data_IF_640228049193
#
_entry.id   IF_640228049193
#
_cell.length_a   1.000
_cell.length_b   1.000
_cell.length_c   1.000
_cell.angle_alpha   90.00
_cell.angle_beta   90.00
_cell.angle_gamma   90.00
#
_symmetry.space_group_name_H-M   'P 1'
#
loop_
_entity.id
_entity.type
_entity.pdbx_description
1 polymer ?
#
# COMPACT_ATOMS: atom_id res chain seq x y z
N UNK A 1 6.18 2.86 17.87
CA UNK A 1 6.17 2.63 16.36
C UNK A 1 6.82 3.52 15.71
N UNK A 2 7.51 2.83 14.68
CA UNK A 2 8.72 3.80 13.90
C UNK A 2 8.30 4.71 13.12
N UNK A 3 8.40 6.18 13.15
CA UNK A 3 7.51 7.10 12.25
C UNK A 3 8.16 6.93 11.23
N UNK A 4 7.72 6.16 10.00
CA UNK A 4 8.05 5.94 8.67
C UNK A 4 8.16 7.77 8.03
N UNK A 5 9.21 7.75 7.84
CA UNK A 5 10.31 9.07 7.27
C UNK A 5 9.96 9.67 6.05
N UNK A 6 9.49 8.65 5.16
CA UNK A 6 9.38 8.78 3.68
C UNK A 6 7.61 8.19 3.67
N UNK A 7 6.85 8.46 4.31
CA UNK A 7 5.46 7.86 4.08
C UNK A 7 4.88 8.22 2.92
N UNK A 8 5.44 9.66 2.09
CA UNK A 8 4.61 9.50 0.95
C UNK A 8 5.88 9.27 0.00
N UNK A 9 6.32 8.64 -0.40
CA UNK A 9 7.37 7.98 -1.17
C UNK A 9 7.00 6.24 -0.77
N UNK A 10 7.21 5.74 0.13
CA UNK A 10 6.78 4.63 0.29
C UNK A 10 5.30 4.68 0.01
N UNK A 11 4.18 5.22 -0.09
CA UNK A 11 3.21 5.11 -0.91
C UNK A 11 3.23 5.47 -2.16
N UNK A 12 4.13 5.41 -2.80
CA UNK A 12 4.64 5.76 -4.23
C UNK A 12 4.96 4.51 -4.87
N UNK A 13 5.86 3.59 -4.07
CA UNK A 13 6.98 1.97 -3.91
C UNK A 13 5.39 1.21 -4.20
N UNK A 14 4.35 1.30 -2.96
CA UNK A 14 3.39 0.38 -2.35
C UNK A 14 2.27 0.64 -3.52
N UNK A 15 1.83 1.50 -4.06
CA UNK A 15 1.11 1.42 -5.23
C UNK A 15 1.91 1.08 -6.71
N UNK A 16 3.09 1.32 -6.77
CA UNK A 16 4.35 0.78 -8.34
C UNK A 16 4.21 -1.11 -8.16
N UNK A 17 4.37 -1.63 -6.49
CA UNK A 17 4.51 -2.83 -6.29
C UNK A 17 2.99 -3.69 -6.53
N UNK A 18 2.01 -2.61 -5.89
CA UNK A 18 0.58 -3.37 -5.50
C UNK A 18 0.11 -2.90 -7.07
N UNK A 19 0.08 -2.53 -8.20
CA UNK A 19 -0.02 -2.68 -9.63
C UNK A 19 0.49 -3.68 -10.17
N UNK A 20 1.38 -3.78 -10.08
CA UNK A 20 2.56 -5.35 -10.45
C UNK A 20 1.58 -6.38 -9.73
N UNK A 21 1.45 -6.56 -8.70
CA UNK A 21 0.63 -7.39 -7.63
C UNK A 21 -0.46 -7.83 -8.46
N UNK A 22 -1.21 -6.80 -8.43
CA UNK A 22 -2.87 -6.99 -8.97
C UNK A 22 -2.56 -7.49 -10.36
N UNK A 23 -1.60 -7.11 -11.21
CA UNK A 23 -1.45 -7.85 -12.51
C UNK A 23 -1.26 -9.10 -12.24
N UNK A 24 -0.08 -9.71 -12.00
CA UNK A 24 -0.12 -11.23 -11.75
C UNK A 24 -0.90 -11.76 -11.21
N UNK A 25 -1.66 -11.45 -9.94
CA UNK A 25 -3.21 -11.96 -9.98
C UNK A 25 -3.89 -11.99 -10.54
N UNK A 26 -4.28 -11.55 -11.69
CA UNK A 26 -5.16 -11.34 -12.90
C UNK A 26 -5.83 -10.83 -12.27
N UNK A 27 -6.41 -9.92 -11.32
CA UNK A 27 -7.67 -9.33 -10.98
C UNK A 27 -7.98 -8.19 -11.01
N UNK A 28 -6.76 -7.22 -11.51
CA UNK A 28 -6.99 -5.76 -12.03
C UNK A 28 -5.60 -5.35 -12.02
N UNK A 29 -5.67 -4.20 -12.60
CA UNK A 29 -4.64 -2.94 -13.22
C UNK A 29 -5.15 -1.76 -12.73
N UNK A 30 -4.10 -0.77 -12.59
CA UNK A 30 -4.35 0.61 -11.94
C UNK A 30 -3.78 1.25 -13.58
N UNK A 31 -4.81 2.10 -13.75
CA UNK A 31 -4.69 2.88 -14.89
C UNK A 31 -4.75 4.20 -14.49
N UNK A 32 -3.25 4.93 -15.35
CA UNK A 32 -3.17 6.36 -15.26
C UNK A 32 -4.32 7.17 -14.89
N UNK A 33 -5.90 7.06 -15.27
CA UNK A 33 -6.38 7.83 -15.52
C UNK A 33 -7.12 7.67 -13.99
N UNK A 34 -6.84 6.91 -13.33
CA UNK A 34 -7.66 6.05 -11.75
C UNK A 34 -6.75 7.30 -10.83
N UNK A 35 -8.08 7.77 -9.93
CA UNK A 35 -7.45 8.82 -8.84
C UNK A 35 -6.65 7.44 -7.71
N UNK A 36 -5.80 8.71 -7.34
CA UNK A 36 -4.78 8.10 -6.12
C UNK A 36 -6.17 7.58 -4.93
N UNK A 37 -6.83 8.13 -4.65
CA UNK A 37 -7.22 7.68 -3.39
C UNK A 37 -8.07 5.97 -4.16
N UNK A 38 -8.53 5.83 -5.48
CA UNK A 38 -9.22 4.82 -5.31
C UNK A 38 -7.96 3.72 -5.90
N UNK A 39 -6.93 3.82 -6.16
CA UNK A 39 -5.84 2.94 -6.07
C UNK A 39 -5.04 2.41 -4.51
N UNK A 40 -5.72 3.70 -3.87
CA UNK A 40 -4.88 3.25 -2.55
C UNK A 40 -6.09 2.42 -1.87
N UNK A 41 -7.73 2.42 -1.99
CA UNK A 41 -8.60 1.93 -1.62
C UNK A 41 -8.37 0.64 -2.30
N UNK A 42 -8.25 -0.02 -3.22
CA UNK A 42 -8.36 -1.25 -3.99
C UNK A 42 -7.11 -1.79 -3.67
N UNK A 43 -5.90 -1.12 -4.23
CA UNK A 43 -4.94 -1.88 -3.11
C UNK A 43 -4.90 -2.43 -1.68
N UNK A 44 -5.70 -1.92 -0.49
CA UNK A 44 -5.76 -1.82 0.23
C UNK A 44 -6.52 -2.70 0.84
N UNK A 45 -7.83 -3.32 0.16
CA UNK A 45 -9.30 -4.16 -0.10
C UNK A 45 -8.63 -5.46 -0.67
N UNK A 46 -7.43 -5.69 -1.61
CA UNK A 46 -6.69 -6.83 -1.96
C UNK A 46 -5.60 -7.06 -1.65
N UNK A 47 -4.71 -6.87 -0.83
CA UNK A 47 -3.96 -7.03 0.61
C UNK A 47 -4.58 -7.39 1.65
N UNK A 48 -5.58 -6.82 2.02
CA UNK A 48 -6.20 -7.63 3.36
C UNK A 48 -7.36 -9.34 2.68
N UNK A 49 -7.49 -8.56 1.59
CA UNK A 49 -8.66 -9.73 1.01
C UNK A 49 -7.40 -11.08 0.55
N UNK A 50 -6.20 -10.98 0.63
CA UNK A 50 -4.96 -11.98 0.42
C UNK A 50 -4.31 -11.93 1.73
N UNK A 51 -4.82 -11.30 3.07
CA UNK A 51 -4.40 -11.55 4.27
C UNK A 51 -2.97 -11.00 4.31
N UNK A 52 -2.58 -10.62 3.44
CA UNK A 52 -1.10 -9.66 3.35
C UNK A 52 -1.18 -8.79 4.54
N UNK A 53 -2.18 -8.13 5.08
CA UNK A 53 -2.33 -6.91 5.88
C UNK A 53 -3.44 -7.33 6.79
N UNK A 54 -2.83 -6.72 7.74
CA UNK A 54 -4.34 -6.61 8.75
C UNK A 54 -5.15 -5.76 8.64
N UNK A 55 -6.56 -6.01 8.21
CA UNK A 55 -7.60 -5.38 8.27
C UNK A 55 -7.46 -3.99 9.33
N UNK A 56 -8.29 -2.50 8.89
CA UNK A 56 -8.10 -1.30 9.81
C UNK A 56 -9.78 -1.80 10.34
N UNK A 57 -9.58 -1.55 11.89
CA UNK A 57 -11.08 -1.41 12.37
C UNK A 57 -12.56 -0.70 12.04
N UNK A 58 -13.58 -1.55 12.30
CA UNK A 58 -14.32 -0.70 11.05
C UNK A 58 -14.80 0.20 11.91
N UNK A 59 -14.81 1.49 10.68
CA UNK A 59 -15.00 2.62 11.03
C UNK A 59 -13.53 3.76 10.91
N UNK A 60 -12.56 3.06 11.00
CA UNK A 60 -11.12 3.29 10.79
C UNK A 60 -10.39 3.47 9.70
N UNK A 61 -11.50 2.98 8.46
CA UNK A 61 -10.91 2.60 6.94
C UNK A 61 -10.90 4.01 6.42
N UNK A 62 -10.04 4.92 6.90
CA UNK A 62 -10.00 6.46 6.26
C UNK A 62 -8.50 6.13 5.43
N UNK A 63 -8.90 7.24 4.12
CA UNK A 63 -7.37 6.93 3.67
C UNK A 63 -6.20 7.70 4.35
N UNK A 64 -6.21 8.02 5.43
CA UNK A 64 -4.64 8.38 5.88
C UNK A 64 -4.31 6.72 6.30
N UNK A 65 -5.13 6.21 7.07
CA UNK A 65 -5.32 5.03 8.04
C UNK A 65 -5.04 3.95 6.79
N UNK A 66 -5.63 3.60 6.06
CA UNK A 66 -4.54 2.70 4.27
C UNK A 66 -3.06 3.42 4.22
N UNK A 67 -2.92 4.73 3.85
CA UNK A 67 -1.74 4.88 3.36
C UNK A 67 -1.15 3.92 4.23
N UNK A 68 -0.50 4.57 5.41
CA UNK A 68 -0.11 4.38 6.08
C UNK A 68 0.28 2.53 6.64
N UNK A 69 -1.31 1.86 6.43
CA UNK A 69 -0.90 0.55 6.24
C UNK A 69 -0.23 0.00 5.20
N UNK A 70 -0.59 0.91 3.77
CA UNK A 70 0.47 0.54 2.79
C UNK A 70 1.96 0.46 2.50
N UNK A 71 2.04 1.81 3.12
CA UNK A 71 3.64 2.18 3.46
C UNK A 71 4.70 1.20 4.30
N UNK A 72 3.42 0.71 5.67
CA UNK A 72 4.12 -0.20 6.07
C UNK A 72 3.72 -1.73 5.63
N UNK A 73 3.30 -1.68 4.57
CA UNK A 73 3.16 -3.09 4.13
C UNK A 73 4.81 -3.26 2.79
N UNK A 74 4.86 -2.34 2.47
CA UNK A 74 6.11 -1.96 1.39
C UNK A 74 7.19 -2.23 2.26
N UNK A 75 7.23 -1.32 2.94
CA UNK A 75 8.52 -1.29 4.12
C UNK A 75 9.12 -2.54 4.59
N UNK A 76 8.20 -3.49 4.58
CA UNK A 76 8.68 -4.59 4.82
C UNK A 76 8.98 -5.77 4.29
N UNK A 77 8.42 -4.97 2.89
CA UNK A 77 9.22 -5.98 1.46
C UNK A 77 10.40 -5.68 0.87
N UNK A 78 10.93 -4.28 0.95
CA UNK A 78 12.42 -3.66 0.89
C UNK A 78 13.13 -4.18 2.00
N UNK A 79 14.40 -4.33 1.25
CA UNK A 79 15.61 -4.83 2.35
C UNK A 79 15.58 -3.50 3.66
N UNK A 80 16.17 -3.92 4.74
CA UNK A 80 16.60 -3.31 5.79
C UNK A 80 17.34 -1.95 5.65
N UNK A 81 18.15 -1.90 4.62
CA UNK A 81 19.45 -0.72 3.86
C UNK A 81 18.47 -0.12 3.24
N UNK A 82 17.78 0.16 2.64
CA UNK A 82 16.66 0.41 1.46
C UNK A 82 16.47 2.21 2.05
N UNK A 83 17.28 3.11 1.37
CA UNK A 83 17.23 4.61 1.50
C UNK A 83 15.78 5.38 2.06
N UNK A 84 14.81 4.56 1.53
CA UNK A 84 13.35 4.65 2.45
C UNK A 84 13.18 4.50 3.56
N UNK A 85 13.66 3.37 4.07
CA UNK A 85 13.37 3.30 5.84
C UNK A 85 14.45 3.59 6.50
N UNK A 86 15.09 4.90 6.05
CA UNK A 86 16.17 5.91 6.83
C UNK A 86 15.42 7.11 7.25
#
# INVERSE_FOLDING_TARGET
MKKLKNESELLKEALRVGAIYAQKRKVGQFEPTDSSKQKIEYLYKLLVHDKLIQPLVKGDETEPNMKRKLALWISRQLPESHPLLK
#
